data_IF_405956043617
#
_entry.id   IF_405956043617
#
_cell.length_a   1.000
_cell.length_b   1.000
_cell.length_c   1.000
_cell.angle_alpha   90.00
_cell.angle_beta   90.00
_cell.angle_gamma   90.00
#
_symmetry.space_group_name_H-M   'P 1'
#
loop_
_entity.id
_entity.type
_entity.pdbx_description
1 polymer ?
#
# COMPACT_ATOMS: atom_id res chain seq x y z
N UNK A 1 -13.67 26.29 57.74
CA UNK A 1 -14.25 26.24 56.90
C UNK A 1 -13.93 27.57 55.75
N UNK A 2 -14.32 26.96 54.62
CA UNK A 2 -14.17 27.79 53.26
C UNK A 2 -13.14 27.83 53.01
N UNK A 3 -12.57 27.28 51.62
CA UNK A 3 -13.34 27.04 50.65
C UNK A 3 -12.44 28.42 49.22
N UNK A 4 -11.72 27.77 48.76
CA UNK A 4 -11.61 27.97 47.11
C UNK A 4 -11.39 29.42 46.27
N UNK A 5 -10.34 29.80 45.53
CA UNK A 5 -10.06 30.20 44.05
C UNK A 5 -8.73 29.86 43.83
N UNK A 6 -8.14 29.03 43.04
CA UNK A 6 -7.28 29.15 42.04
C UNK A 6 -8.15 28.22 40.96
N UNK A 7 -8.51 29.62 39.96
CA UNK A 7 -9.07 29.45 38.91
C UNK A 7 -8.53 30.46 37.62
N UNK A 8 -8.20 29.74 36.40
CA UNK A 8 -7.85 30.23 35.30
C UNK A 8 -6.66 31.00 35.10
N UNK A 9 -5.90 29.92 34.73
CA UNK A 9 -5.10 30.28 33.75
C UNK A 9 -4.23 29.49 33.08
N UNK A 10 -4.67 28.24 32.23
CA UNK A 10 -4.36 27.55 31.38
C UNK A 10 -5.43 27.59 30.18
N UNK A 11 -5.38 28.36 29.26
CA UNK A 11 -6.06 28.79 28.00
C UNK A 11 -4.62 29.80 26.96
N UNK A 12 -3.93 28.31 26.54
CA UNK A 12 -3.52 28.61 24.92
C UNK A 12 -2.39 27.62 25.02
N UNK A 13 -2.76 26.39 24.57
CA UNK A 13 -1.96 25.55 23.37
C UNK A 13 -2.97 24.16 23.08
N UNK A 14 -4.25 24.57 22.25
CA UNK A 14 -4.80 23.50 21.82
C UNK A 14 -5.05 24.08 20.61
N UNK A 15 -3.99 23.34 19.43
CA UNK A 15 -4.28 23.86 17.97
C UNK A 15 -2.55 23.76 17.40
N UNK A 16 -2.86 22.64 16.58
CA UNK A 16 -2.02 21.98 15.56
C UNK A 16 -1.43 20.86 15.58
N UNK A 17 -2.01 19.91 16.69
CA UNK A 17 -1.62 18.12 16.07
C UNK A 17 -2.93 17.59 15.51
N UNK A 18 -3.21 18.22 14.48
CA UNK A 18 -4.44 17.50 13.39
C UNK A 18 -3.58 16.45 12.73
N UNK A 19 -3.26 15.54 13.37
CA UNK A 19 -2.65 13.82 12.70
C UNK A 19 -4.05 13.39 11.33
N UNK A 20 -3.31 13.95 10.67
CA UNK A 20 -4.48 13.15 9.74
C UNK A 20 -4.57 11.71 10.00
N UNK A 21 -5.68 11.29 10.32
CA UNK A 21 -6.48 9.96 10.68
C UNK A 21 -6.26 8.92 9.77
N UNK A 22 -5.42 8.10 9.66
CA UNK A 22 -5.15 7.15 8.27
C UNK A 22 -6.73 7.00 7.75
N UNK A 23 -7.54 6.61 8.45
CA UNK A 23 -9.24 6.57 8.37
C UNK A 23 -9.62 7.54 7.66
N UNK A 24 -9.12 8.50 7.51
CA UNK A 24 -9.96 9.71 6.48
C UNK A 24 -9.23 9.57 4.79
N UNK A 25 -8.30 9.23 4.83
CA UNK A 25 -7.33 9.07 3.46
C UNK A 25 -8.36 7.67 2.70
N UNK A 26 -8.67 6.21 3.60
CA UNK A 26 -9.19 5.31 2.81
C UNK A 26 -10.66 6.28 2.79
N UNK A 27 -11.35 6.61 3.60
CA UNK A 27 -12.86 7.37 3.12
C UNK A 27 -12.63 7.91 1.90
N UNK A 28 -11.88 8.96 2.01
CA UNK A 28 -11.42 9.81 0.80
C UNK A 28 -11.56 8.89 -0.48
N UNK A 29 -10.56 8.39 -0.91
CA UNK A 29 -9.91 7.23 -1.42
C UNK A 29 -10.83 6.13 -2.34
N UNK A 30 -12.27 6.29 -1.29
CA UNK A 30 -13.35 5.50 -2.02
C UNK A 30 -14.39 6.35 -2.46
N UNK A 31 -14.48 7.82 -2.03
CA UNK A 31 -15.28 8.88 -2.44
C UNK A 31 -14.98 9.29 -3.98
N UNK A 32 -13.35 9.28 -4.24
CA UNK A 32 -12.91 9.70 -5.27
C UNK A 32 -13.09 8.88 -6.40
N UNK A 33 -13.24 7.23 -5.85
CA UNK A 33 -13.44 6.38 -6.92
C UNK A 33 -14.45 6.23 -7.15
N UNK A 34 -15.45 6.43 -6.40
CA UNK A 34 -17.29 5.81 -6.71
C UNK A 34 -17.51 7.77 -7.65
N UNK A 35 -16.99 8.90 -7.40
CA UNK A 35 -17.35 9.63 -8.14
C UNK A 35 -16.71 10.00 -9.56
N UNK A 36 -15.47 8.78 -9.30
CA UNK A 36 -14.98 8.71 -11.03
C UNK A 36 -15.73 7.66 -11.83
N UNK A 37 -15.97 6.42 -10.95
CA UNK A 37 -17.47 5.22 -11.72
C UNK A 37 -18.71 6.43 -11.97
N UNK A 38 -19.31 7.30 -11.38
CA UNK A 38 -20.56 7.93 -11.27
C UNK A 38 -20.13 8.76 -12.81
N UNK A 39 -18.49 9.69 -12.82
CA UNK A 39 -18.88 10.39 -14.02
C UNK A 39 -18.71 9.77 -15.13
N UNK A 40 -18.12 8.36 -15.48
CA UNK A 40 -17.85 7.64 -16.69
C UNK A 40 -19.41 6.94 -17.10
N UNK A 41 -20.44 6.44 -16.20
CA UNK A 41 -21.83 6.45 -15.85
C UNK A 41 -22.39 7.97 -16.46
N UNK A 42 -22.68 8.42 -16.02
CA UNK A 42 -22.99 9.89 -16.97
C UNK A 42 -22.69 10.34 -18.83
N UNK A 43 -21.40 9.92 -18.61
CA UNK A 43 -20.55 10.22 -20.11
C UNK A 43 -21.78 9.50 -21.01
N UNK A 44 -21.71 7.92 -20.82
CA UNK A 44 -22.58 7.09 -21.22
C UNK A 44 -23.56 7.24 -21.54
N UNK A 45 -24.30 7.92 -20.18
CA UNK A 45 -26.02 7.88 -20.23
C UNK A 45 -25.74 9.34 -21.08
N UNK A 46 -24.70 10.15 -21.40
CA UNK A 46 -25.13 11.49 -22.36
C UNK A 46 -24.81 11.26 -23.41
N UNK A 47 -23.79 9.79 -24.33
CA UNK A 47 -23.63 9.45 -25.25
C UNK A 47 -25.25 8.66 -25.88
N UNK A 48 -25.66 8.02 -25.13
CA UNK A 48 -26.80 7.65 -25.41
C UNK A 48 -28.07 8.93 -25.62
N UNK A 49 -28.15 9.48 -24.93
CA UNK A 49 -29.25 10.62 -24.97
C UNK A 49 -28.94 11.44 -26.27
N UNK A 50 -27.56 11.80 -26.62
CA UNK A 50 -27.51 12.45 -27.99
C UNK A 50 -27.58 11.76 -29.22
N UNK A 51 -27.83 10.49 -29.19
CA UNK A 51 -28.07 9.67 -30.30
C UNK A 51 -29.22 9.51 -30.25
N UNK A 52 -30.15 9.42 -29.32
CA UNK A 52 -31.46 9.34 -29.22
C UNK A 52 -32.49 10.87 -29.63
N UNK A 53 -31.00 11.99 -30.03
CA UNK A 53 -32.19 13.51 -30.03
C UNK A 53 -32.86 13.85 -28.92
N UNK A 54 -32.59 13.67 -27.78
CA UNK A 54 -32.80 14.17 -26.01
C UNK A 54 -32.36 15.20 -25.64
N UNK A 55 -31.95 16.57 -26.35
CA UNK A 55 -31.49 17.47 -25.92
C UNK A 55 -31.88 18.06 -24.87
N UNK A 56 -32.90 18.08 -24.30
CA UNK A 56 -32.67 18.35 -22.79
C UNK A 56 -32.42 17.53 -21.77
N UNK A 57 -32.60 16.17 -21.50
CA UNK A 57 -31.99 15.37 -20.86
C UNK A 57 -30.51 15.33 -20.74
N UNK A 58 -29.91 15.64 -21.89
CA UNK A 58 -28.71 15.79 -22.86
C UNK A 58 -28.33 16.63 -21.74
N UNK A 59 -28.42 17.59 -21.60
CA UNK A 59 -27.97 18.87 -20.95
C UNK A 59 -28.55 18.93 -19.57
N UNK A 60 -28.90 18.15 -19.04
CA UNK A 60 -29.38 17.89 -17.48
C UNK A 60 -28.19 16.98 -17.45
N UNK A 61 -27.97 16.41 -17.46
CA UNK A 61 -26.90 15.13 -17.34
C UNK A 61 -25.43 15.62 -17.89
N UNK A 62 -24.98 16.49 -18.90
CA UNK A 62 -24.02 17.27 -18.82
C UNK A 62 -23.79 18.68 -17.63
N UNK A 63 -24.74 18.98 -17.08
CA UNK A 63 -24.97 20.17 -15.77
C UNK A 63 -24.70 19.16 -14.62
N UNK A 64 -24.66 17.63 -14.85
CA UNK A 64 -24.28 16.99 -13.15
C UNK A 64 -22.72 16.76 -13.63
N UNK A 65 -22.66 15.81 -14.87
CA UNK A 65 -21.37 15.85 -15.09
C UNK A 65 -20.06 17.05 -14.47
N UNK A 66 -20.49 18.27 -14.78
CA UNK A 66 -19.73 19.45 -14.21
C UNK A 66 -19.54 19.34 -13.03
N UNK A 67 -20.70 19.13 -11.89
CA UNK A 67 -21.10 19.23 -10.99
C UNK A 67 -20.00 18.36 -10.14
N UNK A 68 -20.10 16.87 -10.71
CA UNK A 68 -19.12 16.12 -10.18
C UNK A 68 -17.58 16.08 -10.48
N UNK A 69 -17.75 16.93 -12.07
CA UNK A 69 -16.11 17.32 -12.13
C UNK A 69 -15.65 17.92 -11.20
N UNK A 70 -16.24 18.96 -10.97
CA UNK A 70 -15.76 20.17 -9.89
C UNK A 70 -15.88 19.64 -8.38
N UNK A 71 -16.63 18.48 -7.97
CA UNK A 71 -15.98 17.44 -6.76
C UNK A 71 -14.67 17.10 -6.68
N UNK A 72 -14.38 16.13 -8.16
CA UNK A 72 -13.13 15.68 -8.07
C UNK A 72 -12.28 16.53 -7.87
N UNK A 73 -12.52 17.76 -8.61
CA UNK A 73 -11.00 18.87 -8.81
C UNK A 73 -11.06 19.49 -7.30
N UNK A 74 -11.84 19.80 -6.30
CA UNK A 74 -12.02 20.00 -4.62
C UNK A 74 -10.86 18.72 -4.34
N UNK A 75 -11.63 17.64 -4.54
CA UNK A 75 -10.85 16.48 -3.63
C UNK A 75 -9.66 16.69 -3.74
N UNK A 76 -8.84 16.71 -4.99
CA UNK A 76 -7.91 16.54 -5.64
C UNK A 76 -7.05 17.78 -4.88
N UNK A 77 -7.44 18.64 -4.91
CA UNK A 77 -6.72 20.39 -4.23
C UNK A 77 -6.74 19.92 -2.66
N UNK A 78 -7.35 19.06 -2.10
CA UNK A 78 -7.16 19.06 -0.39
C UNK A 78 -6.27 18.03 -0.70
N UNK A 79 -6.31 17.25 -1.13
CA UNK A 79 -5.05 15.92 -1.18
C UNK A 79 -3.97 16.90 -1.30
N UNK A 80 -3.56 17.86 -2.21
CA UNK A 80 -2.43 18.59 -2.60
C UNK A 80 -1.96 19.57 -1.63
N UNK A 81 -3.16 20.02 -1.06
CA UNK A 81 -2.77 21.05 0.69
C UNK A 81 -2.65 19.74 1.58
N UNK A 82 -3.08 19.02 1.67
CA UNK A 82 -2.22 17.70 3.05
C UNK A 82 -0.96 17.39 2.26
N UNK A 83 -0.86 17.47 1.14
CA UNK A 83 0.58 16.60 0.96
C UNK A 83 1.47 17.88 0.80
N UNK A 84 1.07 19.47 0.84
CA UNK A 84 1.64 20.27 1.38
C UNK A 84 2.41 20.81 2.95
N UNK A 85 1.25 20.13 3.73
CA UNK A 85 1.56 20.20 4.66
C UNK A 85 2.37 18.75 5.59
N UNK A 86 2.64 17.86 4.88
CA UNK A 86 3.36 16.81 5.28
C UNK A 86 4.93 17.63 5.23
N UNK A 87 5.63 17.31 6.64
CA UNK A 87 6.85 17.97 6.98
C UNK A 87 7.56 17.01 5.77
N UNK A 88 7.89 17.29 4.96
CA UNK A 88 9.46 17.04 3.92
C UNK A 88 10.20 16.42 4.82
N UNK A 89 10.73 15.07 5.16
CA UNK A 89 11.81 14.66 6.19
C UNK A 89 12.57 15.79 5.89
N UNK A 90 13.41 16.31 6.87
CA UNK A 90 14.31 17.49 7.05
C UNK A 90 15.38 16.76 6.21
N UNK A 91 15.93 15.90 6.27
CA UNK A 91 16.93 15.34 4.72
C UNK A 91 17.09 16.07 3.73
N UNK A 92 15.47 16.34 3.22
CA UNK A 92 15.07 16.76 1.62
C UNK A 92 14.71 17.93 1.50
N UNK A 93 14.73 18.97 2.68
CA UNK A 93 14.84 19.96 2.61
C UNK A 93 15.93 20.80 2.44
N UNK A 94 17.23 20.00 3.06
CA UNK A 94 18.81 20.52 3.27
C UNK A 94 19.43 19.66 2.00
N UNK A 95 18.78 18.75 1.47
CA UNK A 95 19.37 18.81 0.17
C UNK A 95 19.12 19.93 -0.99
N UNK A 96 17.76 19.93 -1.16
CA UNK A 96 17.31 21.19 -1.89
C UNK A 96 17.84 22.15 -1.59
N UNK A 97 18.20 23.11 -0.33
CA UNK A 97 18.65 23.53 -0.03
C UNK A 97 20.11 24.06 -0.30
N UNK A 98 20.93 22.61 0.00
CA UNK A 98 22.02 22.93 -0.53
C UNK A 98 22.03 22.78 -2.82
N UNK A 99 21.42 22.75 -2.93
CA UNK A 99 21.54 22.23 -4.11
C UNK A 99 20.85 23.57 -4.85
N UNK A 100 20.46 24.59 -4.31
CA UNK A 100 19.77 25.88 -4.37
C UNK A 100 21.27 27.17 -4.59
N UNK A 101 21.60 26.34 -3.16
CA UNK A 101 22.71 27.40 -2.66
C UNK A 101 24.06 27.16 -3.63
N UNK A 102 23.92 26.02 -4.59
CA UNK A 102 25.12 25.73 -5.27
C UNK A 102 25.01 26.13 -6.60
N UNK A 103 23.35 26.31 -6.85
CA UNK A 103 23.18 26.72 -8.33
C UNK A 103 22.77 28.39 -8.27
N UNK A 104 23.17 29.12 -7.25
CA UNK A 104 23.16 30.47 -6.61
C UNK A 104 24.54 30.70 -6.88
N UNK A 105 25.68 29.92 -6.00
CA UNK A 105 27.26 29.99 -6.16
C UNK A 105 27.70 29.97 -7.79
N UNK A 106 27.14 29.59 -8.55
CA UNK A 106 27.53 28.80 -10.29
C UNK A 106 27.02 29.97 -10.82
N UNK A 107 25.80 30.84 -10.80
CA UNK A 107 25.39 31.70 -11.05
C UNK A 107 26.40 32.93 -10.85
N UNK A 108 26.71 33.07 -9.63
CA UNK A 108 27.92 34.19 -9.04
C UNK A 108 29.25 34.16 -9.48
N UNK A 109 29.04 33.01 -10.46
CA UNK A 109 30.76 32.63 -11.21
C UNK A 109 32.17 32.07 -9.79
N UNK A 110 31.31 31.61 -8.91
CA UNK A 110 32.05 30.64 -7.96
C UNK A 110 31.91 29.41 -8.15
N UNK A 111 32.90 28.74 -9.16
CA UNK A 111 32.49 27.09 -9.63
C UNK A 111 33.16 26.23 -8.73
N UNK A 112 33.77 26.55 -7.49
CA UNK A 112 34.42 25.77 -6.87
C UNK A 112 33.69 25.27 -6.29
N UNK A 113 33.23 26.99 -5.01
CA UNK A 113 32.58 26.54 -4.35
C UNK A 113 30.60 25.90 -4.48
N UNK A 114 30.32 26.12 -5.47
CA UNK A 114 29.28 26.00 -6.00
C UNK A 114 29.48 24.22 -6.15
N UNK A 115 30.35 23.38 -6.96
CA UNK A 115 31.10 22.50 -6.42
C UNK A 115 30.88 21.26 -5.21
N UNK A 116 31.59 21.62 -4.24
CA UNK A 116 31.29 21.71 -2.94
C UNK A 116 30.42 21.35 -2.13
N UNK A 117 29.27 22.72 -2.63
CA UNK A 117 28.02 22.91 -2.05
C UNK A 117 26.89 21.26 -3.22
N UNK A 118 27.10 21.03 -4.26
CA UNK A 118 26.73 20.33 -4.77
C UNK A 118 27.46 18.96 -4.60
N UNK A 119 28.49 18.63 -3.86
CA UNK A 119 28.65 17.26 -3.86
C UNK A 119 28.40 16.88 -2.13
N UNK A 120 28.32 18.02 -1.09
CA UNK A 120 27.35 18.06 0.01
C UNK A 120 26.24 17.71 0.11
N UNK A 121 25.43 17.93 -1.03
CA UNK A 121 23.98 17.91 -1.39
C UNK A 121 23.85 15.93 -2.00
N UNK A 122 25.28 15.69 -2.66
CA UNK A 122 25.03 14.11 -2.72
C UNK A 122 25.53 12.98 -1.82
N UNK A 123 26.27 14.01 -0.84
CA UNK A 123 27.02 12.69 0.42
C UNK A 123 26.08 12.84 1.42
N UNK A 124 24.73 13.46 1.44
CA UNK A 124 24.02 13.35 2.57
C UNK A 124 22.96 12.43 2.51
N UNK A 125 22.44 11.94 0.93
CA UNK A 125 21.85 11.28 0.70
C UNK A 125 22.48 9.85 1.04
N UNK A 126 23.86 9.48 0.41
CA UNK A 126 24.43 7.95 0.41
C UNK A 126 25.15 8.13 1.89
N UNK A 127 25.24 9.04 2.84
CA UNK A 127 25.13 8.69 4.58
C UNK A 127 23.83 8.30 4.75
N UNK A 128 23.10 8.79 4.61
CA UNK A 128 21.63 8.24 5.10
C UNK A 128 21.30 6.85 4.32
N UNK A 129 21.23 6.60 3.57
CA UNK A 129 21.44 5.50 2.26
C UNK A 129 22.37 4.28 2.86
N UNK A 130 23.12 4.44 3.50
CA UNK A 130 24.26 3.86 4.24
C UNK A 130 24.27 3.55 5.94
N UNK A 131 23.19 3.98 6.11
CA UNK A 131 22.18 3.52 7.33
C UNK A 131 21.52 2.99 7.70
N UNK A 132 22.00 1.68 8.03
CA UNK A 132 20.50 0.10 8.28
C UNK A 132 19.51 0.91 8.30
N UNK A 133 18.27 0.84 7.99
CA UNK A 133 17.27 1.15 8.21
C UNK A 133 17.09 0.63 9.88
N UNK A 134 16.94 1.80 10.47
CA UNK A 134 16.64 0.87 12.12
C UNK A 134 17.73 0.86 13.31
N UNK A 135 18.83 1.30 12.70
CA UNK A 135 19.93 1.65 13.38
C UNK A 135 19.60 2.24 14.72
N UNK A 136 19.04 3.42 14.83
CA UNK A 136 18.76 4.24 16.31
C UNK A 136 17.58 3.71 16.46
N UNK A 137 17.38 2.35 16.04
CA UNK A 137 15.84 1.32 16.82
C UNK A 137 16.78 0.62 17.77
N UNK A 138 17.77 0.13 17.37
CA UNK A 138 18.98 -1.32 17.86
C UNK A 138 18.97 -1.06 19.34
N UNK A 139 19.19 0.57 20.18
CA UNK A 139 18.96 0.62 21.54
C UNK A 139 17.72 0.35 22.03
N UNK A 140 16.39 0.69 21.36
CA UNK A 140 15.41 0.45 21.94
C UNK A 140 14.72 -0.58 21.97
N UNK A 141 15.05 -1.75 21.11
CA UNK A 141 14.85 -2.89 20.64
C UNK A 141 15.67 -3.95 21.85
N UNK A 142 16.75 -3.46 22.37
CA UNK A 142 17.54 -4.26 23.02
C UNK A 142 17.29 -3.88 24.93
N UNK A 143 16.79 -2.58 25.02
CA UNK A 143 16.03 -2.25 26.25
C UNK A 143 14.43 -2.80 25.98
N UNK A 144 13.90 -3.18 25.10
CA UNK A 144 12.79 -4.09 25.42
C UNK A 144 12.63 -5.66 25.67
N UNK A 145 13.63 -6.12 25.04
CA UNK A 145 14.42 -6.93 25.53
C UNK A 145 14.43 -7.48 27.23
N UNK A 146 15.05 -6.39 27.63
CA UNK A 146 16.00 -6.14 29.05
C UNK A 146 14.41 -6.46 29.52
N UNK A 147 13.53 -5.29 29.47
CA UNK A 147 11.97 -4.87 30.20
C UNK A 147 10.99 -6.86 29.63
N UNK A 148 11.60 -6.94 29.22
CA UNK A 148 10.40 -8.21 28.77
C UNK A 148 11.36 -9.21 29.81
N UNK A 149 12.54 -9.40 29.81
CA UNK A 149 13.39 -10.32 30.58
C UNK A 149 13.23 -10.34 32.12
N UNK A 150 13.38 -9.17 32.70
CA UNK A 150 13.02 -8.26 33.49
C UNK A 150 11.48 -9.01 34.33
N UNK A 151 10.79 -8.59 33.85
CA UNK A 151 9.17 -9.02 33.94
C UNK A 151 9.51 -10.19 34.04
N UNK A 152 9.35 -11.38 33.40
CA UNK A 152 9.72 -12.55 33.70
C UNK A 152 10.54 -12.61 34.87
N UNK A 153 11.63 -12.61 35.60
CA UNK A 153 12.01 -12.82 35.90
C UNK A 153 11.27 -12.34 37.57
N UNK A 154 10.54 -11.62 37.38
CA UNK A 154 10.34 -10.74 38.74
C UNK A 154 8.41 -11.83 38.72
N UNK A 155 8.11 -11.95 37.52
CA UNK A 155 6.95 -12.97 37.52
C UNK A 155 6.94 -14.29 38.56
N UNK A 156 8.44 -15.10 38.04
CA UNK A 156 9.11 -16.32 38.62
C UNK A 156 9.58 -15.95 39.78
N UNK A 157 10.03 -15.08 40.55
CA UNK A 157 10.14 -14.76 41.73
C UNK A 157 8.84 -14.18 42.99
N UNK A 158 7.31 -14.53 41.80
CA UNK A 158 6.27 -14.11 42.80
C UNK A 158 5.95 -12.40 43.14
N UNK A 159 6.70 -11.92 42.51
CA UNK A 159 6.65 -10.13 42.62
C UNK A 159 5.88 -9.93 41.09
N UNK A 160 4.39 -10.10 41.48
CA UNK A 160 3.11 -9.91 40.58
C UNK A 160 3.38 -8.57 39.81
N UNK A 161 3.74 -7.48 41.27
CA UNK A 161 2.93 -6.37 41.06
C UNK A 161 4.19 -5.40 40.75
N UNK A 162 5.32 -5.50 40.66
CA UNK A 162 6.77 -5.19 40.27
C UNK A 162 6.82 -5.87 38.83
N UNK A 163 6.36 -7.24 38.26
CA UNK A 163 6.38 -7.57 37.10
C UNK A 163 5.51 -6.97 36.01
N UNK A 164 3.86 -6.74 36.59
CA UNK A 164 3.03 -5.61 35.86
C UNK A 164 3.34 -4.27 35.20
N UNK A 165 3.93 -3.37 36.25
CA UNK A 165 4.57 -2.22 36.16
C UNK A 165 5.94 -1.84 34.57
N UNK A 166 6.45 -3.10 34.55
CA UNK A 166 7.73 -3.42 34.11
C UNK A 166 6.79 -4.01 32.48
N UNK A 167 6.22 -4.73 32.52
CA UNK A 167 5.27 -5.04 31.40
C UNK A 167 4.55 -3.81 31.18
N UNK A 168 4.32 -2.79 31.75
CA UNK A 168 3.76 -1.38 30.99
C UNK A 168 4.17 -0.78 30.40
N UNK A 169 6.20 -0.69 31.04
CA UNK A 169 6.61 -0.43 30.63
C UNK A 169 7.33 -0.72 29.27
N UNK A 170 7.01 -1.98 29.19
CA UNK A 170 8.07 -2.69 27.80
C UNK A 170 6.42 -2.52 26.96
N UNK A 171 5.68 -2.17 26.72
CA UNK A 171 4.14 -2.04 25.87
C UNK A 171 4.54 -0.48 25.79
N UNK A 172 4.53 0.42 26.67
CA UNK A 172 5.07 1.74 26.15
C UNK A 172 5.90 1.86 25.17
N UNK A 173 7.17 1.12 25.36
CA UNK A 173 8.66 1.28 24.78
C UNK A 173 8.23 0.88 23.27
N UNK A 174 7.43 -0.32 23.20
CA UNK A 174 6.89 -1.21 21.81
C UNK A 174 6.15 -0.44 20.80
N UNK A 175 5.07 0.21 21.66
CA UNK A 175 4.19 1.52 21.39
C UNK A 175 5.16 2.53 20.46
N UNK A 176 6.22 3.17 21.21
CA UNK A 176 7.13 3.99 20.61
C UNK A 176 7.81 3.35 19.83
N UNK A 177 8.70 2.14 19.99
CA UNK A 177 9.06 1.58 18.76
C UNK A 177 8.21 2.01 17.47
N UNK A 178 7.21 1.29 17.11
CA UNK A 178 6.02 1.00 16.44
C UNK A 178 5.97 2.24 15.31
N UNK A 179 5.73 3.61 16.67
CA UNK A 179 5.20 4.67 16.12
C UNK A 179 6.39 4.74 15.02
N UNK A 180 7.83 4.91 15.99
CA UNK A 180 8.85 5.39 14.73
C UNK A 180 9.33 4.75 13.63
N UNK A 181 8.91 2.83 13.97
CA UNK A 181 9.08 2.30 12.64
C UNK A 181 7.98 2.91 11.41
N UNK A 182 6.53 2.93 11.99
CA UNK A 182 5.50 3.72 10.94
C UNK A 182 5.59 4.78 10.64
N UNK A 183 7.03 5.81 11.20
CA UNK A 183 7.16 7.14 10.42
C UNK A 183 8.34 7.17 9.66
N UNK A 184 9.42 5.96 10.11
CA UNK A 184 10.46 6.21 9.20
C UNK A 184 9.96 4.77 7.92
N UNK A 185 8.97 3.97 7.82
CA UNK A 185 8.76 3.43 6.74
C UNK A 185 7.20 3.81 6.03
N UNK A 186 7.27 5.79 6.05
CA UNK A 186 6.94 6.36 5.44
C UNK A 186 7.74 6.81 4.41
N UNK A 187 8.88 6.33 4.18
CA UNK A 187 9.28 6.51 2.41
C UNK A 187 7.76 5.57 1.77
N UNK A 188 7.09 6.17 0.81
CA UNK A 188 6.38 5.58 0.36
C UNK A 188 7.42 4.46 -0.85
N UNK A 189 7.60 3.33 -0.25
CA UNK A 189 7.18 1.93 -0.48
C UNK A 189 5.99 2.34 -1.28
N UNK A 190 5.91 2.77 -2.56
CA UNK A 190 5.23 2.23 -2.84
C UNK A 190 4.88 0.87 -3.41
N UNK A 191 3.89 0.69 -2.30
CA UNK A 191 2.93 -0.58 -2.63
C UNK A 191 2.52 -0.64 -3.70
N UNK A 192 3.36 -1.43 -4.33
CA UNK A 192 2.80 -1.22 -5.90
C UNK A 192 1.53 -2.05 -5.80
N UNK A 193 0.67 -1.16 -6.51
CA UNK A 193 -0.79 -1.54 -6.03
C UNK A 193 -1.03 -3.10 -6.61
N UNK A 194 -1.52 -3.76 -5.68
CA UNK A 194 -2.10 -5.40 -6.16
C UNK A 194 -2.45 -4.90 -7.23
N UNK A 195 -1.99 -5.02 -8.55
CA UNK A 195 -2.36 -4.92 -10.21
C UNK A 195 -3.90 -5.80 -10.33
N UNK A 196 -5.19 -4.48 -10.13
CA UNK A 196 -6.23 -4.75 -9.86
C UNK A 196 -6.71 -4.80 -11.52
N UNK A 197 -6.58 -6.17 -12.05
CA UNK A 197 -6.66 -6.49 -13.47
C UNK A 197 -6.34 -6.01 -14.60
N UNK A 198 -5.41 -6.81 -15.51
CA UNK A 198 -5.75 -6.76 -17.11
C UNK A 198 -4.03 -6.24 -17.44
N UNK A 199 -3.25 -5.54 -16.69
CA UNK A 199 -2.25 -4.62 -17.50
C UNK A 199 -1.38 -5.70 -17.12
N UNK A 200 -0.43 -6.51 -17.91
CA UNK A 200 0.55 -7.27 -17.47
C UNK A 200 1.78 -6.20 -17.38
N UNK A 201 2.62 -6.18 -16.63
CA UNK A 201 3.92 -5.16 -16.25
C UNK A 201 4.85 -4.81 -17.84
N UNK A 202 5.11 -4.57 -18.57
CA UNK A 202 6.23 -4.17 -19.14
C UNK A 202 7.01 -4.89 -19.54
N UNK A 203 7.56 -5.96 -20.24
CA UNK A 203 8.51 -7.10 -20.37
C UNK A 203 9.80 -6.64 -19.56
N UNK A 204 10.28 -5.45 -19.96
CA UNK A 204 11.68 -4.89 -19.16
C UNK A 204 11.17 -4.81 -17.52
N UNK A 205 10.10 -4.59 -17.23
CA UNK A 205 9.95 -4.22 -15.86
C UNK A 205 9.79 -6.25 -14.90
N UNK A 206 9.59 -6.47 -15.17
CA UNK A 206 9.37 -8.27 -15.43
C UNK A 206 10.82 -8.93 -15.31
N UNK A 207 11.69 -8.51 -16.03
CA UNK A 207 12.93 -8.89 -16.07
C UNK A 207 13.68 -8.41 -14.88
N UNK A 208 13.61 -6.96 -14.63
CA UNK A 208 14.06 -6.15 -13.41
C UNK A 208 13.77 -7.23 -12.12
N UNK A 209 12.42 -7.24 -12.22
CA UNK A 209 11.81 -7.81 -11.12
C UNK A 209 12.37 -9.10 -10.84
N UNK A 210 12.37 -10.15 -11.58
CA UNK A 210 13.04 -11.35 -12.22
C UNK A 210 15.10 -11.58 -11.44
N UNK A 211 15.62 -10.06 -11.84
CA UNK A 211 16.73 -10.06 -11.72
C UNK A 211 17.43 -9.81 -10.14
N UNK A 212 16.36 -8.96 -9.62
CA UNK A 212 16.11 -8.98 -8.22
C UNK A 212 15.86 -10.08 -7.50
N UNK A 213 14.67 -11.02 -7.59
CA UNK A 213 14.40 -12.06 -7.01
C UNK A 213 15.67 -13.43 -7.20
N UNK A 214 16.58 -12.99 -8.12
CA UNK A 214 17.27 -13.99 -8.07
C UNK A 214 18.51 -13.49 -7.27
N UNK A 215 18.88 -12.30 -6.92
CA UNK A 215 19.78 -11.46 -5.73
C UNK A 215 19.16 -12.09 -4.29
N UNK A 216 18.22 -11.91 -4.45
CA UNK A 216 17.22 -12.16 -3.13
C UNK A 216 17.69 -13.28 -2.95
N UNK A 217 17.40 -14.67 -3.38
CA UNK A 217 17.52 -15.90 -3.40
C UNK A 217 18.95 -16.50 -3.17
N UNK A 218 19.64 -15.78 -3.60
CA UNK A 218 21.46 -15.92 -3.65
C UNK A 218 21.75 -15.44 -2.04
N UNK A 219 21.28 -14.06 -1.69
CA UNK A 219 21.86 -13.88 -0.36
C UNK A 219 20.76 -14.51 0.62
N UNK A 220 19.73 -15.46 0.68
CA UNK A 220 18.80 -16.50 1.70
C UNK A 220 19.71 -17.79 1.24
N UNK A 221 19.59 -18.34 0.55
CA UNK A 221 20.76 -19.51 0.37
C UNK A 221 22.24 -19.01 1.55
N UNK A 222 22.62 -18.02 1.22
CA UNK A 222 24.42 -17.55 1.66
C UNK A 222 23.64 -17.63 3.23
N UNK A 223 22.58 -17.21 3.71
CA UNK A 223 22.15 -17.07 4.75
C UNK A 223 21.63 -18.55 5.35
N UNK A 224 21.72 -19.13 5.07
CA UNK A 224 20.98 -20.62 5.56
C UNK A 224 19.59 -20.37 5.35
N UNK A 225 18.74 -19.59 4.79
CA UNK A 225 17.03 -19.76 5.00
C UNK A 225 16.88 -20.67 3.84
N UNK A 226 16.71 -21.88 3.43
CA UNK A 226 16.84 -22.49 1.86
C UNK A 226 14.80 -22.73 1.68
N UNK A 227 14.11 -22.66 2.74
CA UNK A 227 12.86 -22.40 2.71
C UNK A 227 12.22 -21.23 1.74
N UNK A 228 12.58 -20.25 2.72
CA UNK A 228 12.21 -18.87 2.14
C UNK A 228 13.10 -18.50 0.45
N UNK A 229 13.95 -18.89 0.34
CA UNK A 229 14.79 -19.02 -0.94
C UNK A 229 13.40 -19.47 -2.13
N UNK A 230 13.65 -21.00 -1.37
CA UNK A 230 12.36 -21.91 -2.71
C UNK A 230 11.38 -21.28 -2.98
N UNK A 231 10.52 -20.84 -1.80
CA UNK A 231 9.57 -19.70 -2.48
C UNK A 231 9.75 -18.99 -3.10
N UNK A 232 10.57 -17.95 -3.67
CA UNK A 232 10.70 -17.11 -4.25
C UNK A 232 11.33 -17.85 -5.51
N UNK A 233 12.18 -18.73 -5.73
CA UNK A 233 12.19 -19.78 -6.86
C UNK A 233 10.88 -20.28 -7.75
N UNK A 234 9.74 -19.95 -6.83
CA UNK A 234 8.11 -20.62 -7.31
C UNK A 234 7.93 -18.86 -7.98
N UNK A 235 7.77 -17.74 -7.66
CA UNK A 235 7.69 -16.40 -7.62
C UNK A 235 8.80 -16.28 -9.02
N UNK A 236 9.95 -16.57 -8.80
CA UNK A 236 10.65 -16.32 -9.98
C UNK A 236 10.19 -17.27 -11.19
N UNK A 237 9.84 -18.44 -10.88
CA UNK A 237 9.38 -19.27 -12.54
C UNK A 237 7.77 -18.71 -13.01
N UNK A 238 7.06 -18.12 -11.81
CA UNK A 238 5.73 -17.46 -12.58
C UNK A 238 6.15 -15.93 -13.21
N UNK A 239 7.01 -15.50 -13.09
CA UNK A 239 7.45 -14.31 -13.69
C UNK A 239 8.10 -14.11 -15.38
N UNK A 240 9.25 -15.74 -15.33
CA UNK A 240 9.65 -16.50 -16.15
C UNK A 240 8.61 -16.86 -17.43
N UNK A 241 7.31 -17.27 -16.47
CA UNK A 241 5.99 -18.00 -17.56
C UNK A 241 5.49 -16.35 -17.93
N UNK A 242 5.28 -15.35 -17.51
CA UNK A 242 5.09 -14.65 -17.63
C UNK A 242 5.61 -13.57 -18.97
N UNK A 243 6.93 -13.64 -18.64
CA UNK A 243 7.82 -13.37 -19.54
C UNK A 243 8.08 -13.71 -21.01
N UNK A 244 7.76 -14.87 -21.25
CA UNK A 244 7.46 -16.02 -22.13
C UNK A 244 6.24 -15.50 -22.76
N UNK A 245 5.69 -14.63 -22.64
CA UNK A 245 3.69 -14.52 -22.66
C UNK A 245 3.09 -15.48 -22.53
N UNK A 246 2.23 -15.14 -23.19
CA UNK A 246 1.08 -16.49 -23.41
C UNK A 246 1.30 -17.54 -24.20
N UNK A 247 2.41 -18.55 -24.12
CA UNK A 247 2.60 -19.31 -25.19
C UNK A 247 1.76 -19.82 -26.11
N UNK A 248 1.53 -19.61 -27.41
CA UNK A 248 0.79 -19.56 -28.27
C UNK A 248 -0.42 -20.41 -28.04
N UNK A 249 -1.97 -19.97 -27.92
CA UNK A 249 -2.95 -20.26 -27.73
C UNK A 249 -2.56 -21.57 -28.99
N UNK A 250 -2.38 -22.59 -29.04
CA UNK A 250 -3.12 -23.65 -29.15
C UNK A 250 -4.72 -23.52 -29.48
N UNK A 251 -4.90 -23.59 -30.82
CA UNK A 251 -6.04 -23.27 -31.32
C UNK A 251 -7.48 -23.23 -30.21
N UNK A 252 -8.53 -22.24 -29.43
CA UNK A 252 -8.92 -23.00 -28.59
C UNK A 252 -9.75 -23.57 -28.73
N UNK A 253 -10.19 -24.39 -29.63
CA UNK A 253 -11.23 -25.03 -30.52
C UNK A 253 -11.57 -26.77 -29.44
N UNK A 254 -10.23 -27.30 -29.48
CA UNK A 254 -9.88 -28.55 -28.83
C UNK A 254 -9.80 -28.23 -27.42
N UNK A 255 -9.81 -27.45 -26.80
CA UNK A 255 -10.13 -27.25 -25.22
C UNK A 255 -11.49 -27.56 -25.34
N UNK A 256 -12.28 -26.04 -25.98
CA UNK A 256 -13.61 -26.10 -25.23
C UNK A 256 -14.31 -27.16 -25.72
N UNK A 257 -13.66 -28.00 -26.95
CA UNK A 257 -14.10 -29.25 -27.14
C UNK A 257 -14.70 -30.23 -26.07
N UNK A 258 -13.20 -30.05 -25.85
CA UNK A 258 -13.07 -31.13 -24.65
C UNK A 258 -13.95 -31.02 -23.27
N UNK A 259 -14.09 -29.93 -22.91
CA UNK A 259 -14.77 -29.11 -21.75
C UNK A 259 -16.58 -29.24 -22.24
N UNK A 260 -17.00 -29.25 -23.88
CA UNK A 260 -18.13 -29.49 -24.14
C UNK A 260 -19.00 -30.61 -23.76
N UNK A 261 -17.48 -32.01 -25.06
CA UNK A 261 -17.70 -32.93 -24.50
C UNK A 261 -17.92 -33.78 -22.45
N UNK A 262 -17.16 -32.92 -22.38
CA UNK A 262 -16.84 -33.25 -20.50
C UNK A 262 -18.62 -32.87 -20.19
N UNK A 263 -19.12 -31.66 -20.16
CA UNK A 263 -20.59 -31.40 -20.17
C UNK A 263 -21.36 -32.21 -20.47
N UNK A 264 -21.46 -32.76 -21.99
CA UNK A 264 -22.07 -33.38 -22.02
C UNK A 264 -22.24 -34.71 -21.69
N UNK A 265 -21.07 -35.56 -21.13
CA UNK A 265 -20.93 -36.56 -20.71
C UNK A 265 -21.66 -36.87 -19.00
N UNK A 266 -21.23 -35.34 -18.55
CA UNK A 266 -22.04 -35.10 -16.76
C UNK A 266 -23.56 -34.81 -17.19
N UNK A 267 -24.37 -33.69 -17.96
CA UNK A 267 -25.58 -34.21 -18.18
C UNK A 267 -26.17 -35.34 -18.41
N UNK A 268 -25.24 -36.62 -19.81
CA UNK A 268 -26.23 -37.52 -19.82
C UNK A 268 -26.22 -38.66 -18.26
N UNK A 269 -25.05 -38.49 -17.26
CA UNK A 269 -24.95 -39.56 -16.32
C UNK A 269 -26.16 -38.47 -15.31
N UNK A 270 -26.71 -37.56 -15.49
CA UNK A 270 -27.51 -37.04 -14.32
C UNK A 270 -28.95 -37.54 -14.63
N UNK A 271 -29.37 -37.43 -16.47
CA UNK A 271 -30.33 -37.66 -16.89
C UNK A 271 -30.53 -39.18 -16.73
N UNK A 272 -29.93 -40.07 -16.37
CA UNK A 272 -29.39 -41.47 -16.41
C UNK A 272 -29.96 -41.76 -15.13
N UNK A 273 -29.27 -41.20 -14.16
CA UNK A 273 -29.44 -41.10 -12.23
C UNK A 273 -31.25 -40.81 -12.00
N UNK A 274 -31.64 -39.29 -13.33
CA UNK A 274 -32.85 -39.50 -12.71
C UNK A 274 -34.12 -40.69 -13.13
N UNK A 275 -33.64 -40.95 -14.37
CA UNK A 275 -34.35 -41.94 -14.49
C UNK A 275 -34.73 -43.20 -13.87
N UNK A 276 -33.19 -42.82 -13.27
CA UNK A 276 -33.08 -44.78 -12.28
C UNK A 276 -34.01 -44.19 -11.15
N UNK A 277 -33.81 -43.09 -10.68
CA UNK A 277 -34.84 -42.68 -9.41
C UNK A 277 -36.42 -42.78 -9.87
N UNK A 278 -36.90 -41.95 -11.27
CA UNK A 278 -37.87 -42.42 -11.32
C UNK A 278 -38.72 -43.96 -11.65
N UNK A 279 -37.75 -44.79 -12.02
CA UNK A 279 -37.78 -46.22 -11.95
C UNK A 279 -38.43 -46.74 -10.43
N UNK A 280 -37.53 -46.44 -9.61
CA UNK A 280 -37.32 -46.79 -8.21
C UNK A 280 -38.52 -46.59 -7.46
N UNK A 281 -38.95 -45.21 -7.56
CA UNK A 281 -40.37 -44.49 -7.12
C UNK A 281 -41.45 -45.12 -7.86
N UNK A 282 -41.32 -45.55 -8.99
CA UNK A 282 -42.55 -46.25 -9.86
C UNK A 282 -43.22 -47.58 -9.16
N UNK A 283 -41.78 -48.31 -8.86
CA UNK A 283 -41.50 -49.63 -8.57
C UNK A 283 -42.28 -49.68 -7.10
N UNK A 284 -42.17 -48.60 -6.01
CA UNK A 284 -42.78 -48.44 -4.75
C UNK A 284 -43.58 -48.91 -5.01
N UNK A 285 -44.84 -48.61 -5.25
CA UNK A 285 -45.97 -48.03 -5.27
C UNK A 285 -46.78 -49.35 -5.82
N UNK A 286 -46.30 -50.67 -6.15
CA UNK A 286 -47.23 -52.00 -6.30
C UNK A 286 -46.66 -53.02 -5.06
#
# INVERSE_FOLDING_TARGET
MKRITKTLLLSLTAGALMGVCPFQLAAQSEETANLRRHAEELKQHLGELREHGNREEANAVQSELEKVGARLRELQGQQREGRREAPEAQPAREVRELRARAREMKAAGREEAARDLAEQAERLPREMAGRPPGADLSPMQQKLRELVAEAQRRKAAGDHEAARDIQRRAEELKQELKARLGREGREPVRMAEKPRGGDMPPPEEIERRLQHVRIAMENLHAAGLPDVAQHLEEVAADLERALQGPRGHGDPVPHLQAQIDELRGAVGRLAEQMERLKRAVAGDRQ
#
